data_IF_384949665449
#
_entry.id   IF_384949665449
#
_cell.length_a   1.000
_cell.length_b   1.000
_cell.length_c   1.000
_cell.angle_alpha   90.00
_cell.angle_beta   90.00
_cell.angle_gamma   90.00
#
_symmetry.space_group_name_H-M   'P 1'
#
loop_
_entity.id
_entity.type
_entity.pdbx_description
1 polymer ?
#
# COMPACT_ATOMS: atom_id res chain seq x y z
N UNK A 1 -19.72 0.49 18.55
CA UNK A 1 -18.53 0.66 17.47
C UNK A 1 -19.40 0.56 16.46
N UNK A 2 -19.34 1.54 15.50
CA UNK A 2 -20.85 2.01 14.96
C UNK A 2 -20.75 1.03 13.45
N UNK A 3 -22.14 0.39 12.68
CA UNK A 3 -22.11 0.00 11.46
C UNK A 3 -21.33 0.41 10.25
N UNK A 4 -21.21 2.01 10.51
CA UNK A 4 -20.73 2.62 9.42
C UNK A 4 -19.24 3.12 9.70
N UNK A 5 -18.57 2.78 10.88
CA UNK A 5 -16.89 2.85 10.85
C UNK A 5 -16.52 1.26 10.08
N UNK A 6 -17.45 0.26 10.55
CA UNK A 6 -16.59 -1.05 10.23
C UNK A 6 -17.01 -1.09 8.62
N UNK A 7 -18.25 -0.36 7.85
CA UNK A 7 -18.47 -0.30 6.13
C UNK A 7 -17.09 0.61 5.66
N UNK A 8 -16.98 1.44 6.48
CA UNK A 8 -15.58 2.96 5.75
C UNK A 8 -13.97 1.53 5.67
N UNK A 9 -13.96 1.02 6.91
CA UNK A 9 -13.13 0.29 7.02
C UNK A 9 -12.63 -0.95 5.74
N UNK A 10 -14.07 -1.84 5.77
CA UNK A 10 -14.20 -2.70 4.78
C UNK A 10 -13.62 -2.13 3.36
N UNK A 11 -14.17 -1.10 3.25
CA UNK A 11 -13.61 -0.16 1.67
C UNK A 11 -12.38 -0.16 1.33
N UNK A 12 -12.08 0.56 2.41
CA UNK A 12 -10.82 1.16 2.41
C UNK A 12 -9.61 -0.29 2.00
N UNK A 13 -10.08 -1.12 3.43
CA UNK A 13 -9.34 -2.43 3.18
C UNK A 13 -9.29 -3.48 1.48
N UNK A 14 -10.19 -3.13 0.85
CA UNK A 14 -10.60 -4.23 -0.57
C UNK A 14 -10.32 -3.06 -1.36
N UNK A 15 -10.28 -1.62 -1.40
CA UNK A 15 -9.78 -0.72 -1.84
C UNK A 15 -8.30 -0.87 -2.52
N UNK A 16 -7.62 -0.96 -0.85
CA UNK A 16 -6.47 -1.20 -1.02
C UNK A 16 -5.65 -2.43 -1.87
N UNK A 17 -6.37 -3.55 -1.13
CA UNK A 17 -5.87 -4.92 -2.08
C UNK A 17 -6.03 -4.55 -3.60
N UNK A 18 -7.05 -4.17 -3.87
CA UNK A 18 -7.59 -3.82 -5.28
C UNK A 18 -6.51 -2.92 -6.15
N UNK A 19 -5.77 -2.29 -5.55
CA UNK A 19 -4.75 -1.16 -5.85
C UNK A 19 -3.01 -2.50 -5.55
N UNK A 20 -3.08 -2.38 -4.91
CA UNK A 20 -1.76 -3.81 -5.03
C UNK A 20 -1.34 -4.72 -5.82
N UNK A 21 -3.04 -5.02 -5.47
CA UNK A 21 -2.97 -6.18 -7.52
C UNK A 21 -3.14 -5.50 -8.49
N UNK A 22 -3.62 -4.64 -8.79
CA UNK A 22 -3.38 -3.47 -10.16
C UNK A 22 -2.06 -3.20 -10.49
N UNK A 23 -1.08 -2.90 -9.30
CA UNK A 23 -0.10 -2.03 -9.42
C UNK A 23 1.15 -2.95 -10.01
N UNK A 24 0.67 -4.47 -9.55
CA UNK A 24 1.15 -5.78 -9.05
C UNK A 24 1.23 -5.94 -10.64
N UNK A 25 0.25 -6.37 -11.63
CA UNK A 25 -0.46 -6.54 -12.93
C UNK A 25 0.40 -5.28 -13.54
N UNK A 26 0.62 -4.26 -13.23
CA UNK A 26 1.29 -3.42 -14.22
C UNK A 26 2.90 -3.47 -14.28
N UNK A 27 3.09 -4.04 -13.03
CA UNK A 27 4.49 -4.04 -13.54
C UNK A 27 5.11 -5.63 -13.98
N UNK A 28 4.05 -5.90 -13.71
CA UNK A 28 4.20 -7.97 -14.45
C UNK A 28 4.25 -7.46 -15.71
N UNK A 29 3.36 -6.22 -16.05
CA UNK A 29 2.86 -6.80 -17.67
C UNK A 29 4.31 -5.37 -18.26
N UNK A 30 4.96 -4.49 -17.66
CA UNK A 30 5.85 -3.79 -17.99
C UNK A 30 7.19 -4.69 -18.16
N UNK A 31 7.85 -5.89 -17.59
CA UNK A 31 8.46 -7.04 -17.64
C UNK A 31 7.79 -7.82 -18.71
N UNK A 32 6.93 -8.09 -19.00
CA UNK A 32 6.16 -9.41 -19.72
C UNK A 32 6.39 -8.91 -21.21
N UNK A 33 5.48 -7.24 -21.48
CA UNK A 33 5.59 -7.11 -22.51
C UNK A 33 7.01 -5.94 -23.17
N UNK A 34 7.73 -6.03 -22.62
CA UNK A 34 9.13 -5.54 -23.15
C UNK A 34 9.09 -3.85 -22.81
N UNK A 35 8.73 -3.60 -21.67
CA UNK A 35 8.19 -2.09 -21.29
C UNK A 35 7.44 -1.00 -22.26
N UNK A 36 5.91 -1.44 -22.30
CA UNK A 36 5.15 -1.21 -22.99
C UNK A 36 4.97 0.25 -22.34
N UNK A 37 4.77 1.65 -23.17
CA UNK A 37 3.97 2.31 -22.65
C UNK A 37 2.49 2.87 -23.11
N UNK A 38 2.08 3.46 -21.83
CA UNK A 38 0.61 4.19 -22.57
C UNK A 38 0.64 5.27 -22.19
N UNK A 39 0.14 6.58 -22.78
CA UNK A 39 -0.36 7.94 -23.07
C UNK A 39 1.37 8.51 -22.83
N UNK A 40 2.61 8.34 -23.14
CA UNK A 40 4.05 8.31 -23.16
C UNK A 40 4.31 7.97 -21.54
N UNK A 41 3.92 7.13 -20.73
CA UNK A 41 4.17 6.83 -19.55
C UNK A 41 4.91 5.08 -19.41
N UNK A 42 6.07 4.79 -18.81
CA UNK A 42 6.45 3.38 -18.82
C UNK A 42 5.05 2.94 -18.06
N UNK A 43 4.42 1.55 -18.56
CA UNK A 43 3.81 0.85 -17.45
C UNK A 43 4.26 0.31 -16.03
N UNK A 44 5.44 0.74 -15.83
CA UNK A 44 5.59 0.19 -14.37
C UNK A 44 5.61 2.01 -13.22
N UNK A 45 5.34 2.92 -14.74
CA UNK A 45 5.28 3.99 -13.21
C UNK A 45 3.72 3.83 -12.87
N UNK A 46 2.87 3.09 -14.51
CA UNK A 46 1.28 3.16 -13.46
C UNK A 46 1.23 2.28 -12.58
N UNK A 47 1.87 1.06 -12.01
CA UNK A 47 2.58 0.38 -11.12
C UNK A 47 2.62 0.94 -9.99
N UNK A 48 3.57 1.91 -10.30
CA UNK A 48 4.39 2.64 -8.85
C UNK A 48 3.17 3.63 -8.25
N UNK A 49 2.46 4.00 -9.03
CA UNK A 49 0.99 4.81 -8.98
C UNK A 49 -0.02 4.09 -8.15
N UNK A 50 -0.02 3.26 -8.51
CA UNK A 50 -1.26 2.45 -7.91
C UNK A 50 -0.68 1.62 -6.46
N UNK A 51 0.88 1.78 -6.26
CA UNK A 51 1.32 1.28 -5.34
C UNK A 51 1.10 2.54 -4.45
N UNK A 52 1.54 3.56 -4.42
CA UNK A 52 1.21 5.25 -3.61
C UNK A 52 -0.04 4.95 -3.54
N UNK A 53 -1.54 5.06 -3.79
CA UNK A 53 -2.42 5.22 -3.65
C UNK A 53 -2.73 4.32 -2.77
N UNK A 54 -2.48 3.02 -2.95
CA UNK A 54 -2.86 1.86 -2.15
C UNK A 54 -2.06 2.29 -0.60
N UNK A 55 -0.87 2.39 -0.52
CA UNK A 55 -0.44 2.55 0.11
C UNK A 55 -0.86 3.90 1.29
N UNK A 56 -1.11 4.95 0.61
CA UNK A 56 -2.33 6.10 0.92
C UNK A 56 -2.90 5.87 2.00
N UNK A 57 -4.14 5.31 1.10
CA UNK A 57 -5.19 4.76 1.10
C UNK A 57 -5.33 3.72 2.73
N UNK A 58 -4.21 3.00 2.79
CA UNK A 58 -3.50 2.05 4.00
C UNK A 58 -3.44 3.14 4.87
N UNK A 59 -2.76 3.92 5.08
CA UNK A 59 -1.90 5.19 5.85
C UNK A 59 -3.57 6.14 6.72
N UNK A 60 -3.95 6.15 5.53
CA UNK A 60 -5.33 6.76 6.12
C UNK A 60 -6.80 6.01 6.32
N UNK A 61 -6.60 5.14 6.63
CA UNK A 61 -7.74 4.02 7.05
C UNK A 61 -7.27 3.37 8.38
N UNK A 62 -5.95 3.16 8.63
CA UNK A 62 -5.36 2.72 9.88
C UNK A 62 -5.16 4.23 10.69
N UNK A 63 -5.24 5.06 10.20
CA UNK A 63 -5.62 6.34 11.22
C UNK A 63 -6.43 6.45 11.23
N UNK A 64 -7.66 6.31 11.01
CA UNK A 64 -9.21 6.59 11.29
C UNK A 64 -9.13 5.56 12.34
N UNK A 65 -8.61 4.05 12.70
CA UNK A 65 -9.07 3.25 13.48
C UNK A 65 -8.39 3.41 14.59
N UNK A 66 -7.18 4.55 14.65
CA UNK A 66 -6.10 4.94 15.74
C UNK A 66 -4.85 3.93 15.47
N UNK A 67 -4.49 3.11 14.73
CA UNK A 67 -3.46 2.02 14.78
C UNK A 67 -2.42 2.78 14.22
N UNK A 68 -1.71 3.70 15.09
CA UNK A 68 -0.16 4.46 14.70
C UNK A 68 0.82 3.64 14.23
N UNK A 69 0.88 2.28 14.73
CA UNK A 69 2.40 1.42 13.85
C UNK A 69 1.93 1.35 12.13
N UNK A 70 0.88 0.97 12.17
CA UNK A 70 0.49 0.89 10.43
C UNK A 70 0.51 2.00 9.01
N UNK A 71 -0.30 3.29 10.67
CA UNK A 71 -0.51 4.11 10.12
C UNK A 71 0.60 4.34 9.37
N UNK A 72 2.14 4.85 10.54
CA UNK A 72 3.31 4.96 9.97
C UNK A 72 4.27 4.08 9.23
N UNK A 73 3.80 3.29 9.36
CA UNK A 73 4.05 1.79 7.98
C UNK A 73 3.83 1.95 6.39
N UNK A 74 2.35 2.31 7.03
CA UNK A 74 2.11 2.53 5.23
C UNK A 74 2.16 3.80 4.97
N UNK A 75 2.31 4.98 5.40
CA UNK A 75 2.76 6.59 5.41
C UNK A 75 4.45 6.21 4.62
N UNK A 76 5.23 5.54 5.45
CA UNK A 76 6.63 4.86 4.97
C UNK A 76 6.66 4.62 2.92
N UNK A 77 5.68 3.66 3.06
CA UNK A 77 5.73 3.25 2.11
C UNK A 77 5.16 3.77 0.86
N UNK A 78 4.02 4.83 1.00
CA UNK A 78 3.37 5.64 0.12
C UNK A 78 4.70 6.62 0.12
N UNK A 79 5.15 7.41 0.94
CA UNK A 79 6.24 7.94 0.85
C UNK A 79 7.71 7.34 -0.15
N UNK A 80 7.81 6.37 -0.18
CA UNK A 80 9.12 5.20 -0.91
C UNK A 80 8.20 5.40 -2.24
N UNK A 81 7.06 4.97 -2.63
CA UNK A 81 6.40 4.87 -4.09
C UNK A 81 6.40 6.61 -4.19
N UNK A 82 6.07 7.06 -3.92
CA UNK A 82 5.60 8.15 -4.63
C UNK A 82 6.60 9.51 -4.70
N UNK A 83 7.61 9.38 -3.99
CA UNK A 83 9.14 9.44 -4.62
C UNK A 83 9.95 8.45 -5.80
N UNK A 84 9.35 7.20 -5.85
CA UNK A 84 9.71 6.44 -6.99
C UNK A 84 8.97 7.56 -8.14
N UNK A 85 7.74 7.35 -8.07
CA UNK A 85 6.91 7.91 -9.08
C UNK A 85 7.68 9.43 -9.16
N UNK A 86 7.67 10.47 -8.58
CA UNK A 86 8.17 11.82 -8.81
C UNK A 86 9.43 12.10 -9.32
N UNK A 87 10.19 10.91 -9.30
CA UNK A 87 11.74 10.88 -9.97
C UNK A 87 11.95 11.24 -10.93
N UNK A 88 10.57 11.46 -12.01
CA UNK A 88 10.47 11.83 -13.15
C UNK A 88 10.54 13.40 -13.39
N UNK A 89 9.95 13.82 -12.58
CA UNK A 89 10.14 15.40 -12.06
C UNK A 89 11.54 16.17 -11.64
N UNK A 90 12.37 15.34 -10.50
CA UNK A 90 12.91 15.69 -10.09
C UNK A 90 14.25 14.94 -10.18
N UNK A 91 14.37 14.49 -11.26
CA UNK A 91 15.68 13.43 -11.83
C UNK A 91 17.20 13.78 -11.43
N UNK A 92 17.22 15.37 -11.72
CA UNK A 92 18.90 15.86 -11.42
C UNK A 92 18.89 16.10 -10.22
N UNK A 93 18.54 16.73 -9.41
CA UNK A 93 18.25 16.94 -7.79
C UNK A 93 18.17 15.74 -6.71
N UNK A 94 17.67 14.51 -7.26
CA UNK A 94 17.78 13.28 -6.29
C UNK A 94 18.91 13.18 -5.82
N UNK A 95 20.19 13.07 -6.80
CA UNK A 95 21.55 12.78 -6.32
C UNK A 95 21.99 11.46 -5.90
N UNK A 96 22.90 10.90 -5.72
CA UNK A 96 23.25 9.41 -5.52
C UNK A 96 22.41 9.21 -4.18
N UNK A 97 22.24 9.81 -2.74
CA UNK A 97 21.76 9.37 -1.58
C UNK A 97 20.17 9.05 -2.15
N UNK A 98 19.64 9.41 -3.06
CA UNK A 98 18.05 9.09 -3.43
C UNK A 98 18.02 7.19 -3.44
N UNK A 99 18.42 6.37 -3.82
CA UNK A 99 18.33 4.86 -4.04
C UNK A 99 18.54 4.53 -2.41
N UNK A 100 19.86 4.68 -1.92
CA UNK A 100 20.01 4.36 -0.39
C UNK A 100 18.88 5.00 0.91
N UNK A 101 18.27 6.22 0.64
CA UNK A 101 16.72 6.97 1.30
C UNK A 101 16.03 6.11 0.69
N UNK A 102 15.49 5.64 0.21
CA UNK A 102 13.78 4.74 -0.52
C UNK A 102 14.41 3.52 -0.27
N UNK A 103 15.29 2.89 0.27
CA UNK A 103 15.74 1.76 0.95
C UNK A 103 15.43 1.81 2.32
N UNK A 104 15.88 2.71 2.99
CA UNK A 104 15.25 3.39 3.96
C UNK A 104 14.21 3.39 4.61
N UNK A 105 13.40 4.00 3.52
CA UNK A 105 11.91 4.32 3.77
C UNK A 105 11.32 2.95 3.80
N UNK A 106 11.63 2.16 2.65
CA UNK A 106 10.69 0.62 2.47
C UNK A 106 11.10 0.37 3.76
N UNK A 107 12.26 -0.29 4.17
CA UNK A 107 12.70 -1.07 4.92
C UNK A 107 12.09 -0.38 6.65
N UNK A 108 11.85 0.72 7.17
CA UNK A 108 11.41 1.21 7.76
C UNK A 108 9.68 1.15 7.90
N UNK A 109 9.22 1.28 6.13
CA UNK A 109 7.91 1.21 6.53
C UNK A 109 7.62 -0.73 7.06
N UNK A 110 8.25 -1.20 6.08
CA UNK A 110 7.90 -2.82 6.06
C UNK A 110 8.17 -3.65 7.77
N UNK A 111 9.20 -2.23 8.64
CA UNK A 111 9.33 -2.91 9.88
C UNK A 111 8.35 -2.94 10.73
N UNK A 112 7.98 -1.78 10.60
CA UNK A 112 6.61 -0.97 11.54
C UNK A 112 5.77 -1.93 11.41
N UNK A 113 5.08 -2.18 10.03
CA UNK A 113 4.35 -3.07 9.61
C UNK A 113 3.74 -4.36 10.15
N UNK A 114 5.07 -5.06 10.02
CA UNK A 114 5.11 -6.55 10.95
C UNK A 114 5.51 -6.65 12.14
N UNK A 115 6.32 -5.52 12.74
CA UNK A 115 6.04 -5.37 14.15
C UNK A 115 4.23 -5.31 14.79
N UNK A 116 3.68 -4.49 13.78
CA UNK A 116 2.57 -4.30 13.88
C UNK A 116 1.86 -6.26 13.83
N UNK A 117 1.78 -6.60 12.76
CA UNK A 117 1.51 -7.54 12.84
C UNK A 117 1.58 -8.45 13.47
N UNK A 118 2.60 -8.90 14.40
CA UNK A 118 3.58 -9.97 15.27
C UNK A 118 2.76 -9.59 16.60
N UNK A 119 2.68 -8.25 17.10
CA UNK A 119 2.45 -7.58 18.64
C UNK A 119 0.86 -7.32 18.54
N UNK A 120 0.25 -7.02 17.29
CA UNK A 120 -1.23 -6.52 17.64
C UNK A 120 -2.27 -7.79 17.25
N UNK A 121 -2.74 -8.36 18.20
CA UNK A 121 -3.57 -9.55 17.92
C UNK A 121 -4.86 -8.82 17.57
N UNK A 122 -5.30 -7.83 17.99
CA UNK A 122 -6.43 -7.02 17.64
C UNK A 122 -6.60 -6.35 16.53
N UNK A 123 -5.17 -5.75 15.79
CA UNK A 123 -5.13 -5.44 14.10
C UNK A 123 -5.53 -7.01 13.54
N UNK A 124 -5.29 -7.80 13.94
CA UNK A 124 -4.77 -9.20 13.00
C UNK A 124 -6.40 -9.80 13.09
N UNK A 125 -7.52 -9.40 13.83
CA UNK A 125 -8.89 -9.96 13.85
C UNK A 125 -9.68 -8.83 12.54
N UNK A 126 -9.08 -7.41 12.94
CA UNK A 126 -9.75 -6.62 11.27
C UNK A 126 -9.01 -7.30 10.08
N UNK A 127 -7.59 -7.71 10.26
CA UNK A 127 -7.38 -7.69 8.52
C UNK A 127 -7.69 -9.07 8.31
N UNK A 128 -7.55 -10.21 8.56
CA UNK A 128 -8.33 -11.22 8.93
C UNK A 128 -9.43 -11.09 8.77
N UNK A 129 -10.48 -11.17 7.85
CA UNK A 129 -11.98 -11.73 8.07
C UNK A 129 -12.09 -13.08 8.71
N UNK A 130 -11.88 -13.30 9.59
CA UNK A 130 -12.53 -15.30 9.99
C UNK A 130 -14.23 -15.08 9.35
N UNK A 131 -14.11 -16.03 8.19
CA UNK A 131 -15.15 -16.14 7.36
C UNK A 131 -16.20 -16.94 8.35
N UNK A 132 -17.50 -16.13 9.09
CA UNK A 132 -18.46 -16.24 9.93
C UNK A 132 -18.41 -17.99 9.45
N UNK A 133 -18.76 -18.97 10.07
CA UNK A 133 -19.33 -19.73 10.01
C UNK A 133 -20.43 -19.81 9.60
N UNK A 134 -21.02 -20.28 7.93
CA UNK A 134 -22.36 -20.53 7.26
C UNK A 134 -23.01 -21.35 8.11
N UNK A 135 -23.56 -20.00 9.11
CA UNK A 135 -24.75 -20.94 10.03
C UNK A 135 -26.28 -21.77 9.21
N UNK A 136 -25.76 -22.79 9.21
CA UNK A 136 -26.60 -23.95 8.27
C UNK A 136 -28.09 -23.68 8.26
N UNK A 137 -28.56 -23.23 7.12
CA UNK A 137 -29.83 -22.44 7.00
C UNK A 137 -30.54 -23.80 7.12
N UNK A 138 -31.14 -24.32 7.65
CA UNK A 138 -32.06 -25.35 8.60
C UNK A 138 -33.36 -25.04 7.16
#
# INVERSE_FOLDING_TARGET
MDEQTGSTVSVSIYGLWGLLVLGTLAVLTDVSLSRPTVLGLRFHRVGQLFFFLAFVIGAVGFSQLGYRRYTFGFAFLAAGWGLLFADRLLGAELGDLFIPGLVVLFVIGMALLLVGIVSDEQAQEVLVPTAEPLDDVG
#
